data_IF_523116249367
#
_entry.id   IF_523116249367
#
_cell.length_a   1.000
_cell.length_b   1.000
_cell.length_c   1.000
_cell.angle_alpha   90.00
_cell.angle_beta   90.00
_cell.angle_gamma   90.00
#
_symmetry.space_group_name_H-M   'P 1'
#
loop_
_entity.id
_entity.type
_entity.pdbx_description
1 polymer ?
#
# COMPACT_ATOMS: atom_id res chain seq x y z
N UNK A 1 -10.73 11.04 -20.39
CA UNK A 1 -10.87 9.72 -20.44
C UNK A 1 -10.42 9.05 -18.71
N UNK A 2 -12.18 8.37 -18.53
CA UNK A 2 -11.94 7.99 -17.32
C UNK A 2 -12.01 6.47 -16.87
N UNK A 3 -11.35 5.96 -16.02
CA UNK A 3 -11.44 4.56 -15.48
C UNK A 3 -12.38 4.40 -14.03
N UNK A 4 -12.77 3.12 -13.66
CA UNK A 4 -13.39 2.50 -12.67
C UNK A 4 -12.32 1.47 -11.80
N UNK A 5 -12.14 1.85 -10.47
CA UNK A 5 -12.15 0.93 -9.32
C UNK A 5 -12.94 -0.08 -9.07
N UNK A 6 -12.79 -0.90 -9.09
CA UNK A 6 -13.82 -1.73 -7.87
C UNK A 6 -13.31 -2.23 -6.67
N UNK A 7 -13.16 -1.53 -5.67
CA UNK A 7 -12.47 -2.61 -4.57
C UNK A 7 -13.23 -1.87 -3.02
N UNK A 8 -12.89 -2.37 -2.15
CA UNK A 8 -13.08 -2.10 -0.65
C UNK A 8 -15.24 -2.01 -0.72
N UNK A 9 -15.97 -2.66 -1.62
CA UNK A 9 -16.94 -3.10 -1.63
C UNK A 9 -17.42 -1.44 -2.35
N UNK A 10 -16.45 -1.31 -2.95
CA UNK A 10 -17.28 0.05 -3.67
C UNK A 10 -16.59 0.24 -5.30
N UNK A 11 -17.32 0.76 -5.82
CA UNK A 11 -16.74 1.51 -7.71
C UNK A 11 -16.37 3.09 -7.13
N UNK A 12 -15.01 3.22 -7.50
CA UNK A 12 -14.44 4.47 -7.15
C UNK A 12 -14.50 4.70 -8.65
N UNK A 13 -14.85 6.20 -9.41
CA UNK A 13 -14.34 6.54 -10.69
C UNK A 13 -12.87 7.74 -10.58
N UNK A 14 -12.14 7.44 -11.52
CA UNK A 14 -11.08 8.46 -11.46
C UNK A 14 -10.46 8.81 -13.30
N UNK A 15 -10.17 10.26 -12.73
CA UNK A 15 -9.74 11.18 -14.39
C UNK A 15 -7.73 10.40 -14.83
N UNK A 16 -7.20 9.82 -13.39
CA UNK A 16 -6.04 9.51 -13.81
C UNK A 16 -5.52 8.34 -12.51
N UNK A 17 -4.08 7.55 -12.73
CA UNK A 17 -3.76 7.04 -11.60
C UNK A 17 -3.64 7.61 -10.23
N UNK A 18 -2.86 8.71 -10.74
CA UNK A 18 -2.30 9.65 -9.30
C UNK A 18 -3.22 10.07 -8.34
N UNK A 19 -4.43 10.43 -8.94
CA UNK A 19 -6.07 10.18 -8.12
C UNK A 19 -5.98 9.26 -7.34
N UNK A 20 -6.39 8.46 -7.88
CA UNK A 20 -6.42 6.95 -7.69
C UNK A 20 -6.18 6.63 -6.40
N UNK A 21 -4.16 6.20 -6.39
CA UNK A 21 -3.32 5.88 -5.78
C UNK A 21 -3.57 6.66 -4.41
N UNK A 22 -3.22 8.10 -4.75
CA UNK A 22 -4.03 9.12 -3.92
C UNK A 22 -4.81 8.92 -2.78
N UNK A 23 -5.84 8.43 -3.45
CA UNK A 23 -7.57 8.41 -2.50
C UNK A 23 -7.65 6.94 -1.68
N UNK A 24 -6.80 6.08 -2.52
CA UNK A 24 -6.87 4.84 -2.36
C UNK A 24 -5.61 3.43 -1.81
N UNK A 25 -4.87 4.09 -2.28
CA UNK A 25 -3.12 3.55 -1.30
C UNK A 25 -3.33 3.38 -0.24
N UNK A 26 -3.01 2.40 0.76
CA UNK A 26 -2.80 2.17 2.37
C UNK A 26 -1.55 2.94 2.06
N UNK A 27 -1.35 3.75 3.08
CA UNK A 27 0.18 4.47 3.88
C UNK A 27 0.83 3.25 4.64
N UNK A 28 2.55 3.22 3.71
CA UNK A 28 2.93 2.73 4.96
C UNK A 28 3.69 3.05 6.53
N UNK A 29 3.44 2.60 7.62
CA UNK A 29 3.39 2.49 9.19
C UNK A 29 4.68 3.22 9.91
N UNK A 30 5.81 2.70 8.34
CA UNK A 30 7.47 3.25 8.80
C UNK A 30 7.47 4.98 7.90
N UNK A 31 7.37 4.65 6.92
CA UNK A 31 8.34 5.88 5.70
C UNK A 31 6.74 6.63 5.69
N UNK A 32 5.81 6.45 5.72
CA UNK A 32 4.53 6.99 5.41
C UNK A 32 4.13 7.30 4.29
N UNK A 33 4.82 6.56 2.75
CA UNK A 33 4.96 6.40 1.31
C UNK A 33 3.71 5.72 1.27
N UNK A 34 2.76 5.71 0.11
CA UNK A 34 1.89 5.02 -0.73
C UNK A 34 2.20 3.86 -1.01
N UNK A 35 1.64 2.86 -0.72
CA UNK A 35 1.51 1.10 -0.35
C UNK A 35 1.44 1.60 -2.29
N UNK A 36 2.18 1.35 -3.54
CA UNK A 36 1.85 0.83 -4.78
C UNK A 36 1.91 -0.21 -5.34
N UNK A 37 3.01 -0.87 -4.07
CA UNK A 37 3.20 -2.11 -5.07
C UNK A 37 2.55 -3.62 -3.96
N UNK A 38 3.18 -4.57 -4.04
CA UNK A 38 2.71 -6.09 -2.83
C UNK A 38 3.70 -5.73 -1.53
N UNK A 39 2.85 -4.73 -1.21
CA UNK A 39 3.02 -4.65 0.75
C UNK A 39 3.45 -5.53 1.42
N UNK A 40 4.19 -5.43 2.90
CA UNK A 40 3.87 -6.59 3.59
C UNK A 40 2.48 -5.87 4.82
N UNK A 41 1.80 -7.12 5.09
CA UNK A 41 1.21 -7.28 6.14
C UNK A 41 2.14 -7.39 7.51
N UNK A 42 2.27 -7.25 8.56
CA UNK A 42 2.99 -7.59 9.99
C UNK A 42 2.28 -7.63 11.11
N UNK A 43 1.28 -8.16 11.85
CA UNK A 43 1.22 -8.14 13.01
C UNK A 43 -0.37 -7.17 13.13
N UNK A 44 -1.05 -6.77 12.12
CA UNK A 44 -2.12 -5.93 11.89
C UNK A 44 -1.76 -4.99 11.13
N UNK A 45 -0.14 -4.36 10.86
CA UNK A 45 0.43 -3.19 10.47
C UNK A 45 0.53 -3.21 9.00
N UNK A 46 0.63 -2.34 8.18
CA UNK A 46 1.00 -2.17 6.92
C UNK A 46 2.19 -1.19 6.74
N UNK A 47 3.05 -2.13 5.63
CA UNK A 47 4.34 -1.73 5.04
C UNK A 47 4.99 -1.26 3.88
N UNK A 48 5.35 -0.89 3.16
CA UNK A 48 5.17 -0.78 1.85
C UNK A 48 6.70 -1.85 1.35
N UNK A 49 7.62 -2.72 2.44
CA UNK A 49 8.43 -3.36 2.41
C UNK A 49 8.98 -4.03 3.30
N UNK A 50 9.93 -5.14 3.05
CA UNK A 50 10.41 -6.27 4.19
C UNK A 50 11.60 -5.03 5.25
N UNK A 51 12.05 -3.95 4.17
CA UNK A 51 13.34 -2.95 5.06
C UNK A 51 12.17 -2.24 5.75
N UNK A 52 11.19 -1.41 5.53
CA UNK A 52 10.34 -0.69 6.91
C UNK A 52 9.88 -1.68 7.99
N UNK A 53 9.14 -2.68 7.20
CA UNK A 53 8.53 -3.91 8.45
C UNK A 53 10.00 -4.23 9.43
N UNK A 54 11.37 -4.17 9.03
CA UNK A 54 12.08 -4.68 10.30
C UNK A 54 12.17 -3.99 10.38
N UNK A 55 12.13 -2.41 10.41
CA UNK A 55 12.69 -1.16 10.99
C UNK A 55 11.82 -1.02 12.18
N UNK A 56 10.57 -1.29 11.97
CA UNK A 56 9.72 -1.61 13.09
C UNK A 56 9.48 -3.08 14.46
N UNK A 57 10.43 -4.07 13.96
CA UNK A 57 10.86 -4.65 14.87
C UNK A 57 10.27 -5.66 14.22
N UNK A 58 9.35 -6.12 12.85
CA UNK A 58 8.68 -7.34 12.44
C UNK A 58 9.86 -8.51 11.88
N UNK A 59 9.73 -9.93 12.63
CA UNK A 59 10.85 -10.50 12.31
C UNK A 59 10.14 -11.71 11.05
N UNK A 60 10.90 -12.77 10.36
CA UNK A 60 10.47 -13.56 9.63
C UNK A 60 10.19 -13.25 8.00
N UNK A 61 10.04 -11.69 7.91
CA UNK A 61 9.73 -11.22 6.98
C UNK A 61 11.15 -11.30 5.29
N UNK A 62 10.83 -11.54 4.48
CA UNK A 62 11.59 -11.91 3.11
C UNK A 62 11.52 -10.75 2.09
N UNK A 63 12.05 -9.97 2.41
CA UNK A 63 12.04 -9.31 1.19
C UNK A 63 13.17 -9.43 -0.22
N UNK A 64 12.40 -9.59 -1.27
CA UNK A 64 13.25 -9.87 -2.67
C UNK A 64 13.86 -8.33 -2.99
N UNK A 65 15.12 -7.89 -3.74
CA UNK A 65 15.63 -6.74 -3.77
C UNK A 65 15.22 -6.96 -5.33
#
# INVERSE_FOLDING_TARGET
>A
MTFEVHAQGAVHVFDCFSCAIHRMAPICEHCRCQIIGQGVEAAGRWFCGAHCARAEGQTGIVGRV
#
